data_IF_562543655224
#
_entry.id   IF_562543655224
#
_cell.length_a   1.000
_cell.length_b   1.000
_cell.length_c   1.000
_cell.angle_alpha   90.00
_cell.angle_beta   90.00
_cell.angle_gamma   90.00
#
_symmetry.space_group_name_H-M   'P 1'
#
loop_
_entity.id
_entity.type
_entity.pdbx_description
1 polymer ?
#
# COMPACT_ATOMS: atom_id res chain seq x y z
N UNK A 1 -14.33 41.97 -0.60
CA UNK A 1 -13.63 40.78 -0.89
C UNK A 1 -14.12 39.77 0.49
N UNK A 2 -14.62 38.87 0.59
CA UNK A 2 -15.20 38.03 1.54
C UNK A 2 -13.52 36.78 1.50
N UNK A 3 -13.03 36.73 2.27
CA UNK A 3 -11.97 35.66 2.42
C UNK A 3 -12.90 34.62 2.74
N UNK A 4 -13.20 33.52 1.77
CA UNK A 4 -13.28 32.03 1.27
C UNK A 4 -13.08 31.69 2.38
N UNK A 5 -12.78 30.98 3.58
CA UNK A 5 -12.11 29.77 4.36
C UNK A 5 -12.11 28.72 3.81
N UNK A 6 -11.64 28.76 2.83
CA UNK A 6 -11.22 27.12 2.30
C UNK A 6 -11.39 25.64 3.84
N UNK A 7 -12.31 25.24 4.08
CA UNK A 7 -12.30 24.58 4.99
C UNK A 7 -11.07 23.56 4.41
N UNK A 8 -10.12 23.24 5.45
CA UNK A 8 -9.14 21.79 4.79
C UNK A 8 -10.17 20.64 5.09
N UNK A 9 -10.48 19.91 3.72
CA UNK A 9 -10.96 19.11 3.63
C UNK A 9 -10.01 17.84 4.43
N UNK A 10 -10.70 17.59 5.54
CA UNK A 10 -9.80 16.67 6.45
C UNK A 10 -10.31 15.14 5.86
N UNK A 11 -9.64 14.57 4.95
CA UNK A 11 -10.13 13.37 4.96
C UNK A 11 -10.41 12.51 6.29
N UNK A 12 -11.45 11.58 6.25
CA UNK A 12 -12.33 10.99 7.42
C UNK A 12 -10.95 9.83 7.97
N UNK A 13 -11.02 10.11 9.16
CA UNK A 13 -10.42 8.32 9.65
C UNK A 13 -10.98 7.43 9.79
N UNK A 14 -10.72 6.53 8.98
CA UNK A 14 -11.53 5.26 8.91
C UNK A 14 -10.21 4.03 9.42
N UNK A 15 -10.49 3.04 9.71
CA UNK A 15 -9.73 2.05 9.86
C UNK A 15 -9.65 0.61 9.44
N UNK A 16 -10.30 -0.01 8.33
CA UNK A 16 -9.78 -1.09 7.08
C UNK A 16 -9.54 -1.05 5.90
N UNK A 17 -8.05 -1.38 5.86
CA UNK A 17 -8.03 -1.07 4.19
C UNK A 17 -8.23 -1.46 2.99
N UNK A 18 -8.60 -2.96 3.06
CA UNK A 18 -9.17 -3.58 2.22
C UNK A 18 -10.69 -3.34 1.83
N UNK A 19 -10.77 -3.30 0.51
CA UNK A 19 -12.67 -3.26 -0.28
C UNK A 19 -13.06 -4.38 0.12
N UNK A 20 -12.12 -5.56 0.13
CA UNK A 20 -12.64 -7.24 0.61
C UNK A 20 -14.12 -6.96 1.28
N UNK A 21 -13.76 -5.80 2.59
CA UNK A 21 -14.39 -5.73 3.81
C UNK A 21 -16.16 -5.60 3.98
N UNK A 22 -16.43 -4.64 2.58
CA UNK A 22 -17.38 -4.22 2.24
C UNK A 22 -18.21 -5.24 1.94
N UNK A 23 -17.75 -6.17 0.40
CA UNK A 23 -18.15 -7.79 -0.17
C UNK A 23 -18.52 -8.30 0.96
N UNK A 24 -17.40 -9.01 2.11
CA UNK A 24 -18.03 -9.74 3.30
C UNK A 24 -19.17 -9.39 4.14
N UNK A 25 -19.00 -8.07 3.99
CA UNK A 25 -20.34 -7.60 5.13
C UNK A 25 -21.35 -7.32 4.42
N UNK A 26 -21.93 -7.02 3.27
CA UNK A 26 -23.08 -7.16 2.79
C UNK A 26 -23.36 -8.32 2.35
N UNK A 27 -22.11 -9.77 2.21
CA UNK A 27 -23.06 -11.02 2.01
C UNK A 27 -23.22 -11.50 3.12
N UNK A 28 -22.80 -11.19 4.66
CA UNK A 28 -23.45 -11.34 5.67
C UNK A 28 -24.59 -11.24 5.64
N UNK A 29 -24.71 -9.75 5.42
CA UNK A 29 -26.30 -9.20 5.79
C UNK A 29 -27.00 -10.13 4.71
N UNK A 30 -26.81 -10.10 3.63
CA UNK A 30 -28.02 -10.39 2.98
C UNK A 30 -28.44 -12.61 2.86
N UNK A 31 -27.19 -13.40 4.01
CA UNK A 31 -27.92 -14.45 4.87
C UNK A 31 -28.63 -14.65 5.82
N UNK A 32 -28.10 -12.72 6.77
CA UNK A 32 -28.65 -13.15 7.81
C UNK A 32 -29.40 -11.28 8.33
N UNK A 33 -30.77 -10.94 8.82
CA UNK A 33 -30.72 -9.83 9.37
C UNK A 33 -30.68 -9.64 10.65
N UNK A 34 -30.53 -10.16 11.92
CA UNK A 34 -29.92 -9.98 13.06
C UNK A 34 -28.54 -9.78 13.16
N UNK A 35 -27.88 -8.77 13.75
CA UNK A 35 -27.05 -7.88 13.32
C UNK A 35 -26.01 -9.04 14.00
N UNK A 36 -26.13 -10.15 15.17
CA UNK A 36 -24.93 -11.18 15.97
C UNK A 36 -25.00 -12.00 15.01
N UNK A 37 -25.85 -12.19 13.80
CA UNK A 37 -25.86 -13.43 13.51
C UNK A 37 -24.95 -12.80 12.38
N UNK A 38 -25.57 -11.55 11.58
CA UNK A 38 -24.28 -11.32 10.57
C UNK A 38 -23.24 -11.15 11.10
N UNK A 39 -22.72 -10.78 12.36
CA UNK A 39 -21.28 -10.55 13.13
C UNK A 39 -20.59 -12.06 12.83
N UNK A 40 -21.63 -13.12 12.68
CA UNK A 40 -20.77 -14.44 13.31
C UNK A 40 -20.82 -14.74 11.28
N UNK A 41 -21.71 -15.08 10.41
CA UNK A 41 -21.25 -14.96 9.07
C UNK A 41 -19.85 -13.86 8.54
N UNK A 42 -20.03 -13.02 9.10
CA UNK A 42 -18.43 -11.95 8.66
C UNK A 42 -17.26 -12.31 9.19
N UNK A 43 -17.65 -12.49 10.52
CA UNK A 43 -16.14 -13.51 11.06
C UNK A 43 -15.63 -14.55 10.27
N UNK A 44 -16.76 -15.51 9.64
CA UNK A 44 -16.05 -16.52 8.98
C UNK A 44 -15.55 -15.78 7.65
N UNK A 45 -16.30 -15.22 6.45
CA UNK A 45 -15.95 -14.61 5.71
C UNK A 45 -14.60 -14.52 5.86
N UNK A 46 -14.36 -13.16 7.31
CA UNK A 46 -13.04 -12.57 6.99
C UNK A 46 -12.20 -13.32 7.29
N UNK A 47 -12.06 -14.77 7.73
CA UNK A 47 -10.94 -15.80 7.73
C UNK A 47 -11.05 -16.22 6.30
N UNK A 48 -12.23 -16.72 5.60
CA UNK A 48 -11.84 -17.29 4.37
C UNK A 48 -11.26 -16.25 3.12
N UNK A 49 -11.63 -15.21 2.98
CA UNK A 49 -11.01 -13.73 2.56
C UNK A 49 -9.16 -13.63 3.11
N UNK A 50 -8.90 -14.43 4.23
CA UNK A 50 -7.59 -13.67 4.90
C UNK A 50 -7.32 -12.54 5.12
N UNK A 51 -8.78 -11.95 5.63
CA UNK A 51 -8.54 -10.33 6.13
C UNK A 51 -7.60 -10.32 7.76
N UNK A 52 -7.06 -9.12 7.12
CA UNK A 52 -6.11 -8.73 8.42
C UNK A 52 -6.68 -7.14 9.20
N UNK A 53 -6.21 -7.09 10.48
CA UNK A 53 -6.32 -5.67 11.00
C UNK A 53 -5.54 -4.75 10.16
N UNK A 54 -4.50 -5.32 9.48
CA UNK A 54 -3.29 -4.46 9.05
C UNK A 54 -3.39 -4.13 7.81
N UNK A 55 -2.81 -3.93 7.01
CA UNK A 55 -3.02 -3.61 5.42
C UNK A 55 -2.23 -5.07 4.37
N UNK A 56 -2.02 -5.57 5.55
CA UNK A 56 -1.12 -7.34 4.55
C UNK A 56 -2.44 -8.29 5.07
N UNK A 57 -2.69 -8.94 3.87
CA UNK A 57 -3.62 -10.00 3.98
C UNK A 57 -2.68 -11.21 5.16
N UNK A 58 -3.80 -11.85 5.72
CA UNK A 58 -3.17 -12.93 6.77
C UNK A 58 -2.64 -14.47 5.91
N UNK A 59 -1.58 -14.65 6.47
CA UNK A 59 -1.11 -16.05 6.16
C UNK A 59 -2.00 -16.79 6.20
N UNK A 60 -2.06 -17.20 7.57
CA UNK A 60 -2.80 -18.13 8.31
C UNK A 60 -4.26 -18.10 8.82
N UNK A 61 -5.00 -19.41 9.06
CA UNK A 61 -6.51 -18.93 9.50
C UNK A 61 -6.19 -18.55 10.95
N UNK A 62 -7.07 -18.42 11.84
CA UNK A 62 -7.56 -18.50 13.02
C UNK A 62 -8.30 -19.31 13.50
N UNK A 63 -8.08 -20.59 13.68
CA UNK A 63 -9.28 -21.84 14.37
C UNK A 63 -10.13 -21.11 15.40
N UNK A 64 -9.18 -20.43 16.26
CA UNK A 64 -9.85 -19.77 17.99
C UNK A 64 -9.42 -18.62 18.16
N UNK A 65 -10.13 -17.61 17.77
CA UNK A 65 -9.94 -16.03 18.11
C UNK A 65 -10.20 -16.05 19.56
N UNK A 66 -9.14 -15.04 20.02
CA UNK A 66 -9.22 -14.85 21.90
C UNK A 66 -9.50 -13.82 21.91
N UNK A 67 -10.42 -13.89 23.35
CA UNK A 67 -11.01 -12.54 23.48
C UNK A 67 -11.21 -11.10 22.93
N UNK A 68 -9.52 -10.70 23.06
CA UNK A 68 -9.40 -9.54 22.57
C UNK A 68 -9.49 -9.65 20.61
N UNK A 69 -9.14 -10.61 20.35
CA UNK A 69 -9.16 -10.34 18.72
C UNK A 69 -10.75 -10.34 18.47
N UNK A 70 -11.80 -10.69 19.32
CA UNK A 70 -13.40 -10.86 19.18
C UNK A 70 -13.18 -9.67 18.92
N UNK A 71 -13.23 -8.93 20.36
CA UNK A 71 -13.22 -7.63 20.26
C UNK A 71 -12.89 -6.94 19.66
N UNK A 72 -11.57 -7.09 18.79
CA UNK A 72 -11.25 -6.34 17.40
C UNK A 72 -11.95 -6.62 16.33
N UNK A 73 -12.63 -7.84 16.30
CA UNK A 73 -13.62 -8.00 14.97
C UNK A 73 -14.74 -7.33 15.36
N UNK A 74 -15.58 -7.16 16.33
CA UNK A 74 -16.47 -7.06 16.50
C UNK A 74 -16.05 -4.99 16.54
N UNK A 75 -15.11 -4.41 16.99
CA UNK A 75 -15.19 -3.30 16.25
C UNK A 75 -14.97 -2.74 15.28
N UNK A 76 -14.38 -3.85 14.01
CA UNK A 76 -13.95 -3.67 12.81
C UNK A 76 -15.22 -4.34 11.74
N UNK A 77 -16.08 -4.54 12.23
CA UNK A 77 -17.60 -5.35 11.61
C UNK A 77 -18.40 -3.65 11.69
N UNK A 78 -18.29 -3.17 13.26
CA UNK A 78 -19.16 -2.10 13.29
C UNK A 78 -18.54 -0.83 12.62
N UNK A 79 -17.50 -0.78 12.37
CA UNK A 79 -16.60 0.46 11.26
C UNK A 79 -17.07 -0.04 10.15
N UNK A 80 -17.25 -0.80 9.61
CA UNK A 80 -17.65 -1.68 8.17
C UNK A 80 -19.30 -1.31 7.91
N UNK A 81 -19.65 -1.51 8.84
CA UNK A 81 -21.35 -1.18 9.12
C UNK A 81 -21.44 0.13 8.76
N UNK A 82 -20.87 0.84 9.56
CA UNK A 82 -21.07 2.24 9.80
C UNK A 82 -20.79 3.29 8.35
N UNK A 83 -19.37 2.45 7.61
CA UNK A 83 -19.34 2.87 6.58
C UNK A 83 -20.17 2.43 5.33
N UNK A 84 -21.20 1.49 5.50
CA UNK A 84 -22.09 0.94 4.62
C UNK A 84 -23.25 1.95 4.80
N UNK A 85 -23.90 1.95 6.02
CA UNK A 85 -24.63 2.85 6.12
C UNK A 85 -24.63 4.39 5.48
N UNK A 86 -23.45 4.97 5.58
CA UNK A 86 -23.23 6.02 5.27
C UNK A 86 -23.10 6.10 3.54
N UNK A 87 -22.64 5.00 3.09
CA UNK A 87 -22.78 4.83 1.35
C UNK A 87 -24.32 4.80 0.97
N UNK A 88 -25.26 4.59 1.98
CA UNK A 88 -26.27 3.85 1.37
C UNK A 88 -26.72 2.37 1.19
N UNK A 89 -25.91 1.29 1.31
CA UNK A 89 -25.70 0.34 1.49
C UNK A 89 -26.48 -0.55 2.27
N UNK A 90 -26.60 -0.44 3.18
CA UNK A 90 -28.25 -1.02 4.57
C UNK A 90 -28.73 -0.01 4.92
N UNK A 91 -29.91 -0.36 5.84
CA UNK A 91 -30.96 0.22 6.81
C UNK A 91 -30.73 -0.75 7.79
N UNK A 92 -30.37 0.09 8.89
CA UNK A 92 -30.85 -0.20 10.32
C UNK A 92 -32.04 -0.21 10.82
N UNK A 93 -32.53 -1.07 11.38
CA UNK A 93 -33.75 -0.73 11.34
C UNK A 93 -33.99 -0.78 13.82
N UNK A 94 -34.98 0.06 14.02
CA UNK A 94 -35.08 0.32 15.34
C UNK A 94 -34.83 -1.30 16.65
N UNK A 95 -35.29 -2.41 16.19
CA UNK A 95 -35.25 -3.68 16.50
C UNK A 95 -33.75 -4.12 16.31
N UNK A 96 -32.57 -3.46 15.73
CA UNK A 96 -31.62 -3.84 15.13
C UNK A 96 -31.40 -4.59 14.46
N UNK A 97 -31.95 -5.39 13.81
CA UNK A 97 -32.11 -6.23 12.38
C UNK A 97 -31.44 -4.93 10.74
N UNK A 98 -30.74 -5.81 10.40
CA UNK A 98 -30.36 -4.93 9.15
C UNK A 98 -30.82 -5.72 7.65
N UNK A 99 -31.14 -4.62 7.19
CA UNK A 99 -31.15 -5.46 5.32
C UNK A 99 -30.35 -4.30 4.46
N UNK A 100 -30.43 -5.23 3.57
CA UNK A 100 -29.36 -4.38 2.41
C UNK A 100 -30.49 -3.48 0.97
N UNK A 101 -29.86 -2.29 1.09
CA UNK A 101 -31.01 -1.39 -0.02
C UNK A 101 -31.04 -1.92 -1.11
N UNK A 102 -31.48 -1.26 -2.28
CA UNK A 102 -31.21 -1.86 -3.85
C UNK A 102 -29.48 -1.52 -4.13
N UNK A 103 -29.34 -0.78 -3.89
CA UNK A 103 -27.53 -0.11 -3.92
C UNK A 103 -26.89 -1.54 -3.73
N UNK A 104 -26.95 -1.39 -2.20
CA UNK A 104 -26.44 -3.24 -1.46
C UNK A 104 -26.48 -4.05 -2.20
N UNK A 105 -27.87 -4.40 -2.70
CA UNK A 105 -27.89 -5.75 -3.42
C UNK A 105 -27.48 -5.63 -5.12
N UNK A 106 -27.54 -4.37 -5.39
CA UNK A 106 -26.59 -4.17 -7.08
C UNK A 106 -24.67 -4.26 -7.21
N UNK A 107 -24.71 -3.61 -5.76
CA UNK A 107 -23.48 -4.42 -5.52
C UNK A 107 -22.68 -5.83 -5.49
N UNK A 108 -23.73 -6.46 -4.50
CA UNK A 108 -23.24 -7.94 -4.89
C UNK A 108 -23.84 -8.62 -6.05
N UNK A 109 -24.39 -8.19 -6.47
CA UNK A 109 -24.77 -9.16 -8.03
C UNK A 109 -23.72 -8.38 -8.75
N UNK A 110 -23.54 -7.13 -8.53
CA UNK A 110 -21.97 -6.67 -9.73
C UNK A 110 -20.72 -7.80 -9.56
N UNK A 111 -20.24 -7.94 -8.17
CA UNK A 111 -19.40 -8.64 -7.15
C UNK A 111 -19.80 -10.00 -8.25
N UNK A 112 -20.53 -11.21 -8.29
CA UNK A 112 -21.15 -12.43 -8.49
C UNK A 112 -20.75 -12.49 -10.09
N UNK A 113 -21.15 -11.14 -11.01
CA UNK A 113 -21.30 -11.43 -12.77
C UNK A 113 -20.05 -10.49 -13.54
N UNK A 114 -19.83 -9.19 -12.54
CA UNK A 114 -18.40 -9.22 -13.16
C UNK A 114 -16.86 -8.81 -12.42
N UNK A 115 -17.28 -9.72 -11.38
CA UNK A 115 -15.86 -9.94 -10.33
C UNK A 115 -15.73 -8.64 -9.06
N UNK A 116 -14.75 -8.73 -8.99
CA UNK A 116 -14.18 -8.44 -7.78
C UNK A 116 -13.85 -6.75 -7.94
N UNK A 117 -13.11 -6.79 -9.18
CA UNK A 117 -12.76 -5.45 -9.72
C UNK A 117 -13.76 -4.70 -9.82
N UNK A 118 -14.85 -4.74 -11.06
CA UNK A 118 -15.90 -3.89 -11.17
C UNK A 118 -16.96 -3.74 -9.65
N UNK A 119 -16.97 -4.46 -8.53
CA UNK A 119 -17.55 -3.97 -7.10
C UNK A 119 -16.45 -3.21 -6.86
N UNK A 120 -15.13 -3.42 -6.53
CA UNK A 120 -14.18 -2.37 -6.02
C UNK A 120 -14.44 -1.02 -6.28
N UNK A 121 -14.14 -0.93 -7.95
CA UNK A 121 -14.42 0.43 -8.52
C UNK A 121 -16.08 0.99 -8.18
N UNK A 122 -17.17 0.46 -7.91
CA UNK A 122 -18.37 0.97 -7.21
C UNK A 122 -18.23 1.30 -6.21
N UNK A 123 -17.58 0.72 -5.60
CA UNK A 123 -17.27 1.07 -3.59
C UNK A 123 -16.36 2.16 -3.86
N UNK A 124 -15.69 2.37 -4.54
CA UNK A 124 -14.99 3.67 -4.82
C UNK A 124 -15.43 4.50 -5.20
N UNK A 125 -16.42 4.54 -6.58
CA UNK A 125 -17.49 5.48 -6.19
C UNK A 125 -18.51 6.44 -5.42
N UNK A 126 -18.81 5.49 -4.93
CA UNK A 126 -19.48 5.87 -3.11
C UNK A 126 -18.31 6.67 -2.75
N UNK A 127 -17.48 6.25 -1.89
CA UNK A 127 -16.26 6.86 -1.45
C UNK A 127 -15.61 8.15 -2.01
N UNK A 128 -15.59 8.07 -3.57
CA UNK A 128 -15.24 9.70 -4.08
C UNK A 128 -16.32 10.68 -4.15
N UNK A 129 -17.39 10.16 -4.00
CA UNK A 129 -18.76 10.85 -4.42
C UNK A 129 -18.74 11.53 -2.77
N UNK A 130 -18.23 10.81 -1.93
CA UNK A 130 -18.94 11.41 -0.17
C UNK A 130 -17.93 12.12 0.12
N UNK A 131 -15.99 11.92 -0.05
CA UNK A 131 -15.47 12.47 0.30
C UNK A 131 -14.38 13.02 -0.46
N UNK A 132 -14.55 13.07 -2.31
CA UNK A 132 -13.33 13.77 -2.58
C UNK A 132 -11.65 12.65 -2.73
N UNK A 133 -12.06 11.75 -1.83
CA UNK A 133 -10.43 11.18 -0.89
C UNK A 133 -9.67 11.12 -2.22
N UNK A 134 -10.28 10.11 -3.10
CA UNK A 134 -9.17 10.14 -4.57
C UNK A 134 -8.39 11.34 -4.79
N UNK A 135 -9.16 11.81 -5.54
CA UNK A 135 -8.97 13.65 -5.96
C UNK A 135 -7.70 14.18 -5.08
N UNK A 136 -7.88 14.22 -4.07
CA UNK A 136 -7.63 14.59 -3.04
C UNK A 136 -5.82 14.45 -2.72
N UNK A 137 -5.56 12.84 -2.57
CA UNK A 137 -4.53 12.18 -2.19
C UNK A 137 -3.85 12.14 -3.86
N UNK A 138 -4.67 12.31 -4.93
CA UNK A 138 -3.87 12.48 -6.59
C UNK A 138 -3.03 14.10 -6.63
N UNK A 139 -3.84 14.95 -6.06
CA UNK A 139 -3.60 16.50 -6.61
C UNK A 139 -2.45 16.85 -5.14
N UNK A 140 -2.51 15.92 -4.37
CA UNK A 140 -1.61 16.21 -3.27
C UNK A 140 -0.12 15.96 -3.54
N UNK A 141 -0.27 14.80 -3.91
CA UNK A 141 0.84 13.76 -3.84
C UNK A 141 2.09 14.94 -5.36
N UNK A 142 0.71 15.22 -6.33
CA UNK A 142 1.95 16.27 -7.67
C UNK A 142 2.35 17.49 -6.87
N UNK A 143 1.47 17.85 -5.68
CA UNK A 143 1.87 19.11 -5.14
C UNK A 143 3.07 18.87 -4.42
N UNK A 144 2.99 18.01 -3.58
CA UNK A 144 4.33 17.54 -2.67
C UNK A 144 5.16 17.48 -3.61
N UNK A 145 5.60 17.06 -4.84
CA UNK A 145 6.37 17.22 -5.05
C UNK A 145 6.72 17.02 -6.68
N UNK A 146 6.29 17.15 -6.99
CA UNK A 146 5.74 18.35 -8.58
C UNK A 146 7.18 17.31 -9.20
N UNK A 147 8.03 17.96 -9.18
CA UNK A 147 9.17 17.48 -9.87
C UNK A 147 9.76 16.17 -10.39
N UNK A 148 9.18 15.48 -9.10
CA UNK A 148 9.35 14.10 -8.96
C UNK A 148 7.99 12.97 -9.39
N UNK A 149 7.14 14.21 -10.54
CA UNK A 149 6.20 13.31 -10.99
C UNK A 149 5.57 12.68 -9.22
N UNK A 150 5.01 13.64 -8.18
CA UNK A 150 4.33 13.03 -7.25
C UNK A 150 4.86 12.21 -6.73
N UNK A 151 6.01 11.77 -6.28
CA UNK A 151 6.73 10.56 -5.72
C UNK A 151 6.59 10.89 -4.63
N UNK A 152 6.51 10.14 -3.26
CA UNK A 152 6.59 10.35 -2.04
C UNK A 152 7.59 9.13 -1.67
N UNK A 153 8.57 9.26 -0.55
CA UNK A 153 9.68 8.76 -0.20
C UNK A 153 9.66 9.36 1.57
N UNK A 154 9.45 7.83 1.90
CA UNK A 154 9.33 7.92 3.62
C UNK A 154 10.34 6.87 4.10
N UNK A 155 11.46 7.71 4.08
CA UNK A 155 12.75 6.00 4.24
C UNK A 155 12.26 6.02 5.96
N UNK A 156 13.17 4.90 6.41
CA UNK A 156 13.16 4.35 7.78
C UNK A 156 14.03 3.43 8.05
N UNK A 157 15.16 3.68 9.16
CA UNK A 157 15.82 2.33 9.28
C UNK A 157 15.28 2.04 10.51
N UNK A 158 15.34 0.54 10.88
CA UNK A 158 15.49 -0.17 12.23
C UNK A 158 16.94 -0.17 12.64
N UNK A 159 16.98 -0.10 14.27
CA UNK A 159 18.56 -0.10 14.47
C UNK A 159 19.84 -1.21 14.11
N UNK A 160 18.92 -2.21 13.39
CA UNK A 160 19.64 -3.84 12.96
C UNK A 160 20.37 -2.80 11.59
N UNK A 161 19.55 -2.14 10.69
CA UNK A 161 19.92 -1.53 9.27
C UNK A 161 21.31 -0.42 9.31
N UNK A 162 20.75 0.37 10.79
CA UNK A 162 21.79 1.63 11.19
C UNK A 162 23.12 0.63 12.01
N UNK A 163 23.13 -1.08 12.11
CA UNK A 163 24.57 -1.42 12.73
C UNK A 163 24.32 -1.78 14.07
N UNK A 164 23.35 -1.47 14.61
CA UNK A 164 23.58 -1.42 15.99
C UNK A 164 22.13 -2.47 16.45
N UNK A 165 23.08 -3.69 17.18
CA UNK A 165 22.47 -5.13 17.65
C UNK A 165 21.52 -4.69 18.76
N UNK A 166 20.84 -5.27 18.84
CA UNK A 166 19.53 -5.07 20.01
C UNK A 166 20.34 -5.57 21.17
N UNK A 167 21.30 -6.63 21.46
CA UNK A 167 22.00 -7.01 22.66
C UNK A 167 22.98 -5.78 23.07
N UNK A 168 22.96 -4.47 22.31
CA UNK A 168 24.36 -3.58 22.46
C UNK A 168 23.14 -2.43 22.82
N UNK A 169 22.11 -1.87 22.79
CA UNK A 169 21.18 -1.05 23.15
C UNK A 169 20.87 -1.51 24.52
N UNK A 170 21.08 -0.77 25.68
CA UNK A 170 20.59 -0.85 26.72
C UNK A 170 20.15 0.42 27.51
N UNK A 171 20.96 1.21 27.24
CA UNK A 171 20.80 2.88 27.62
C UNK A 171 20.03 3.75 27.04
N UNK A 172 20.17 4.90 27.66
CA UNK A 172 19.49 5.85 27.09
C UNK A 172 20.51 6.61 26.01
N UNK A 173 21.83 6.23 26.49
CA UNK A 173 23.15 6.85 25.77
C UNK A 173 23.05 6.01 23.92
N UNK A 174 22.69 4.92 24.47
CA UNK A 174 22.88 3.84 23.24
C UNK A 174 21.51 4.41 22.17
N UNK A 175 20.26 4.75 23.04
CA UNK A 175 19.27 4.95 21.73
C UNK A 175 19.90 5.98 20.85
N UNK A 176 20.35 7.26 22.25
CA UNK A 176 21.00 8.55 21.50
C UNK A 176 21.54 8.63 20.78
N UNK A 177 22.71 7.53 20.57
CA UNK A 177 23.99 6.98 19.81
C UNK A 177 23.06 6.56 18.17
N UNK A 178 22.06 5.81 18.39
CA UNK A 178 21.18 5.26 17.23
C UNK A 178 20.40 6.44 16.39
N UNK A 179 19.76 7.24 17.41
CA UNK A 179 18.62 8.12 16.75
C UNK A 179 19.67 9.12 15.81
N UNK A 180 20.87 9.56 16.39
CA UNK A 180 21.59 10.76 15.86
C UNK A 180 22.26 9.76 14.31
N UNK A 181 22.66 8.71 14.86
CA UNK A 181 22.67 8.07 12.96
C UNK A 181 21.99 7.71 12.62
N UNK A 182 20.15 7.53 12.40
CA UNK A 182 19.44 7.70 11.82
C UNK A 182 19.21 9.00 11.11
N UNK A 183 19.26 10.07 11.96
CA UNK A 183 19.03 11.30 11.67
C UNK A 183 20.21 12.18 10.33
N UNK A 184 21.38 10.93 10.73
CA UNK A 184 22.57 11.47 9.56
C UNK A 184 21.75 10.73 8.27
N UNK A 185 21.48 9.88 8.57
CA UNK A 185 21.17 8.93 7.54
C UNK A 185 19.84 9.59 6.78
N UNK A 186 18.75 9.97 7.56
CA UNK A 186 17.67 10.77 6.88
C UNK A 186 18.09 11.96 5.97
N UNK A 187 18.89 12.88 6.52
CA UNK A 187 19.66 14.00 6.06
C UNK A 187 19.66 13.46 4.61
N UNK A 188 20.72 12.44 4.07
CA UNK A 188 20.83 12.31 3.41
C UNK A 188 20.11 11.53 2.63
N UNK A 189 19.16 10.73 2.56
CA UNK A 189 17.94 10.70 1.73
C UNK A 189 16.69 12.03 1.57
N UNK A 190 17.04 12.83 2.63
CA UNK A 190 16.04 13.84 2.21
C UNK A 190 16.84 14.55 0.85
N UNK A 191 18.07 14.61 0.93
CA UNK A 191 18.79 15.62 -0.05
C UNK A 191 19.15 14.64 -1.39
N UNK A 192 19.04 13.19 -1.33
CA UNK A 192 19.00 12.32 -2.51
C UNK A 192 17.63 12.39 -3.02
N UNK A 193 16.91 12.58 -2.34
CA UNK A 193 15.25 12.23 -3.08
C UNK A 193 14.15 13.51 -3.19
N UNK A 194 14.92 14.65 -2.22
CA UNK A 194 13.94 15.49 -1.72
C UNK A 194 14.79 17.08 -2.53
N UNK A 195 16.10 17.05 -2.57
CA UNK A 195 16.45 17.60 -3.26
C UNK A 195 16.94 18.76 -2.32
N UNK A 196 16.45 19.09 -1.12
CA UNK A 196 16.42 20.06 -0.16
C UNK A 196 17.56 19.85 1.25
N UNK A 197 18.42 20.42 2.19
CA UNK A 197 19.13 20.09 3.31
C UNK A 197 18.40 20.65 4.20
N UNK A 198 17.62 19.77 5.08
CA UNK A 198 17.58 20.30 6.28
C UNK A 198 17.88 19.96 7.41
N UNK A 199 17.95 20.60 8.67
CA UNK A 199 18.58 20.38 9.88
C UNK A 199 17.54 19.87 10.73
N UNK A 200 17.55 18.35 11.17
CA UNK A 200 17.06 17.14 11.77
C UNK A 200 17.30 17.80 13.09
N UNK A 201 18.51 18.26 13.97
CA UNK A 201 19.13 18.15 14.98
C UNK A 201 18.08 18.77 16.29
N UNK A 202 17.21 19.66 16.23
CA UNK A 202 15.81 20.49 16.70
C UNK A 202 15.06 19.38 16.72
N UNK A 203 14.61 18.27 16.13
CA UNK A 203 13.57 17.75 15.48
C UNK A 203 13.83 16.14 16.33
N UNK A 204 14.88 15.69 16.08
CA UNK A 204 15.68 14.81 16.82
C UNK A 204 15.64 15.10 18.71
N UNK A 205 15.83 16.25 18.98
CA UNK A 205 15.74 16.78 20.50
C UNK A 205 14.22 16.57 20.80
N UNK A 206 13.22 17.10 20.34
CA UNK A 206 11.84 16.96 20.24
C UNK A 206 11.21 15.95 20.52
N UNK A 207 11.77 14.77 19.41
CA UNK A 207 11.54 13.39 19.79
C UNK A 207 11.81 12.58 21.17
N UNK A 208 13.69 12.69 21.60
CA UNK A 208 14.06 12.08 22.43
C UNK A 208 13.45 12.75 23.89
N UNK A 209 12.93 13.70 23.94
CA UNK A 209 12.35 14.53 25.13
C UNK A 209 10.76 13.96 25.02
N UNK A 210 10.04 13.84 24.21
CA UNK A 210 8.58 12.95 24.11
C UNK A 210 9.26 11.43 24.67
N UNK A 211 10.16 10.56 24.48
CA UNK A 211 10.21 9.25 24.74
C UNK A 211 10.61 9.36 25.94
N UNK A 212 11.48 10.26 26.69
CA UNK A 212 11.75 10.31 27.88
C UNK A 212 10.15 10.92 28.86
N UNK A 213 10.02 11.62 28.71
CA UNK A 213 8.65 12.51 28.97
C UNK A 213 7.67 11.10 29.12
N UNK A 214 7.31 10.52 28.32
CA UNK A 214 6.58 9.16 28.30
C UNK A 214 6.58 8.40 29.40
N UNK A 215 7.79 8.20 29.80
CA UNK A 215 8.24 7.22 30.50
C UNK A 215 9.13 5.91 30.10
N UNK A 216 10.10 6.03 28.79
CA UNK A 216 9.89 4.86 28.11
C UNK A 216 11.85 4.78 27.77
N UNK A 217 12.28 6.41 28.03
CA UNK A 217 13.87 6.18 28.24
C UNK A 217 13.96 6.99 29.56
N UNK A 218 15.23 6.47 30.56
CA UNK A 218 15.07 7.54 32.04
C UNK A 218 16.17 8.73 31.49
N UNK A 219 15.85 9.33 32.06
CA UNK A 219 16.20 11.16 32.02
C UNK A 219 18.10 10.83 32.15
N UNK A 220 18.54 9.92 33.42
CA UNK A 220 19.87 9.66 33.32
C UNK A 220 20.54 9.32 31.93
N UNK A 221 21.70 9.86 30.98
CA UNK A 221 21.96 9.22 29.64
C UNK A 221 22.56 7.72 30.44
N UNK A 222 23.10 7.45 31.39
CA UNK A 222 23.76 6.05 31.81
C UNK A 222 22.71 5.13 32.04
N UNK A 223 21.18 5.48 32.42
CA UNK A 223 20.43 4.96 32.95
C UNK A 223 19.98 3.88 31.93
N UNK A 224 19.44 2.70 32.36
CA UNK A 224 19.04 1.49 31.75
C UNK A 224 17.44 1.79 31.52
N UNK A 225 16.53 1.21 30.45
CA UNK A 225 15.61 0.64 30.30
C UNK A 225 14.81 -0.51 30.15
N UNK A 226 13.63 -0.44 30.55
CA UNK A 226 13.56 -2.40 30.70
C UNK A 226 13.68 -2.59 28.94
N UNK A 227 14.25 -3.67 28.79
CA UNK A 227 14.32 -4.71 27.14
C UNK A 227 13.16 -5.03 26.63
N UNK A 228 11.73 -5.01 27.18
CA UNK A 228 10.36 -5.23 26.87
C UNK A 228 10.29 -4.30 26.33
N UNK A 229 10.56 -2.87 26.42
CA UNK A 229 10.03 -1.39 25.93
C UNK A 229 10.63 -1.23 24.65
N UNK A 230 12.22 -2.17 24.35
CA UNK A 230 12.72 -1.83 23.23
C UNK A 230 11.89 -2.09 21.75
N UNK A 231 11.01 -2.44 21.31
CA UNK A 231 10.32 -2.65 20.18
C UNK A 231 9.33 -1.35 20.45
N UNK A 232 8.86 -1.03 21.22
CA UNK A 232 7.87 0.56 21.47
C UNK A 232 8.75 1.68 21.52
N UNK A 233 10.15 1.15 21.66
CA UNK A 233 10.72 2.88 21.62
C UNK A 233 11.29 3.41 20.36
N UNK A 234 11.56 2.08 19.77
CA UNK A 234 12.27 1.85 18.19
C UNK A 234 10.87 2.52 17.16
N UNK A 235 9.73 1.73 17.60
CA UNK A 235 8.55 1.99 16.92
C UNK A 235 8.27 3.84 16.82
N UNK A 236 8.16 3.96 18.62
CA UNK A 236 7.96 5.39 18.35
C UNK A 236 8.96 6.62 17.82
N UNK A 237 9.83 6.23 17.38
CA UNK A 237 10.89 6.71 17.04
C UNK A 237 10.89 6.64 15.39
N UNK A 238 10.02 5.74 14.95
CA UNK A 238 9.96 5.35 13.30
C UNK A 238 8.80 6.13 13.18
N UNK A 239 7.62 6.02 13.84
CA UNK A 239 6.16 6.45 13.74
C UNK A 239 6.27 8.13 13.59
N UNK A 240 7.53 8.62 14.78
CA UNK A 240 7.84 10.23 15.00
C UNK A 240 7.85 10.95 13.64
N UNK A 241 9.02 9.78 13.08
CA UNK A 241 9.82 10.23 11.70
C UNK A 241 8.96 10.09 10.63
N UNK A 242 8.19 9.36 10.59
CA UNK A 242 7.32 9.24 8.93
C UNK A 242 6.14 10.75 9.58
N UNK A 243 5.62 10.31 10.28
CA UNK A 243 4.59 11.89 11.00
C UNK A 243 5.59 13.19 10.50
N UNK A 244 6.57 13.40 10.73
CA UNK A 244 7.85 14.33 10.30
C UNK A 244 7.49 14.84 8.96
N UNK A 245 7.83 13.64 7.92
CA UNK A 245 8.68 13.17 6.27
C UNK A 245 6.42 13.86 5.49
N UNK A 246 5.52 13.05 6.08
CA UNK A 246 4.13 13.10 5.70
C UNK A 246 3.93 14.98 6.00
N UNK A 247 3.55 15.19 7.06
CA UNK A 247 2.97 16.54 7.90
C UNK A 247 4.38 17.67 7.71
N UNK A 248 5.58 17.72 8.04
CA UNK A 248 6.37 18.61 8.14
C UNK A 248 7.10 18.82 6.79
N UNK A 249 7.30 17.27 6.04
CA UNK A 249 8.67 18.01 4.41
C UNK A 249 7.66 17.97 3.71
N UNK A 250 6.35 17.19 3.44
CA UNK A 250 5.56 16.90 2.06
C UNK A 250 4.01 18.41 2.87
N UNK A 251 3.95 18.83 3.66
CA UNK A 251 2.89 19.81 3.98
C UNK A 251 1.74 18.71 4.05
N UNK A 252 1.29 17.83 4.29
CA UNK A 252 0.26 17.17 4.27
C UNK A 252 -0.57 17.60 5.33
N UNK A 253 -1.91 17.57 5.23
CA UNK A 253 -3.01 18.02 6.49
C UNK A 253 -3.13 16.86 7.17
N UNK A 254 -3.27 15.64 6.35
CA UNK A 254 -3.54 14.40 7.29
C UNK A 254 -3.26 13.54 8.08
N UNK A 255 -3.55 12.78 8.56
CA UNK A 255 -2.46 12.20 9.75
C UNK A 255 -1.62 11.01 8.70
N UNK A 256 -1.19 10.42 9.43
CA UNK A 256 -0.49 9.30 8.85
C UNK A 256 -1.17 8.07 8.36
N UNK A 257 -1.88 7.72 10.14
CA UNK A 257 -3.28 6.80 9.77
C UNK A 257 -4.28 6.69 8.34
N UNK A 258 -4.63 8.28 8.30
CA UNK A 258 -5.32 8.65 7.03
C UNK A 258 -5.09 8.58 5.67
N UNK A 259 -3.16 9.02 5.81
CA UNK A 259 -3.08 8.75 4.89
C UNK A 259 -2.44 7.13 3.70
N UNK A 260 -1.86 6.70 5.02
CA UNK A 260 -2.19 5.39 4.74
C UNK A 260 -3.53 4.82 4.21
N UNK A 261 -4.49 4.42 4.96
CA UNK A 261 -5.22 4.36 4.89
C UNK A 261 -5.97 4.45 3.51
N UNK A 262 -6.67 5.79 3.52
CA UNK A 262 -6.89 6.31 1.89
C UNK A 262 -5.68 5.69 0.48
N UNK A 263 -4.49 5.94 0.91
CA UNK A 263 -3.64 5.21 0.04
C UNK A 263 -3.55 4.07 -0.41
N UNK A 264 -3.65 3.25 0.91
CA UNK A 264 -3.83 1.48 0.12
C UNK A 264 -5.16 0.95 -0.22
N UNK A 265 -6.63 1.82 0.36
CA UNK A 265 -7.56 1.98 -0.52
C UNK A 265 -7.33 1.94 -2.44
N UNK A 266 -7.04 3.23 -2.46
CA UNK A 266 -6.35 4.06 -3.78
C UNK A 266 -5.95 2.60 -4.47
N UNK A 267 -4.44 2.14 -3.97
CA UNK A 267 -4.37 1.00 -4.68
C UNK A 267 -4.56 0.07 -4.92
N UNK A 268 -5.61 -0.50 -4.56
CA UNK A 268 -6.58 -1.57 -4.62
C UNK A 268 -7.02 -1.40 -6.00
N UNK A 269 -7.63 -0.13 -6.50
CA UNK A 269 -8.24 0.48 -7.87
C UNK A 269 -7.22 1.09 -9.08
N UNK A 270 -5.77 0.41 -8.33
CA UNK A 270 -5.20 1.18 -9.25
C UNK A 270 -4.42 2.92 -9.60
N UNK A 271 -5.08 3.77 -8.61
CA UNK A 271 -5.48 5.13 -8.60
C UNK A 271 -4.02 5.77 -8.08
N UNK A 272 -3.09 5.18 -7.08
CA UNK A 272 -1.98 5.33 -6.28
C UNK A 272 -1.22 4.19 -6.11
N UNK A 273 -0.09 4.33 -6.10
CA UNK A 273 0.82 2.83 -5.72
C UNK A 273 1.45 3.12 -4.32
N UNK A 274 0.96 2.06 -3.23
CA UNK A 274 2.14 2.15 -2.11
C UNK A 274 3.04 1.15 -1.92
N UNK A 275 3.93 1.08 -1.66
CA UNK A 275 4.98 0.26 -1.33
C UNK A 275 5.82 0.23 -0.16
N UNK A 276 6.16 -0.85 0.60
CA UNK A 276 6.60 -0.63 2.09
C UNK A 276 8.00 -1.41 1.90
N UNK A 277 8.43 -1.95 0.81
CA UNK A 277 9.33 -2.33 0.53
C UNK A 277 9.65 -2.13 -1.01
N UNK A 278 10.63 -0.80 -1.32
CA UNK A 278 11.47 -1.20 -2.63
C UNK A 278 12.96 -1.18 -2.19
N UNK A 279 13.13 -1.99 -3.63
CA UNK A 279 14.45 -2.97 -3.15
C UNK A 279 15.37 -1.81 -2.94
N UNK A 280 15.81 -0.82 -3.97
CA UNK A 280 16.96 0.50 -3.82
C UNK A 280 16.69 1.00 -2.42
N UNK A 281 15.41 1.06 -1.63
CA UNK A 281 14.99 2.39 -0.92
C UNK A 281 14.69 1.97 0.70
N UNK A 282 15.18 1.78 1.68
CA UNK A 282 14.87 1.00 2.73
C UNK A 282 13.81 2.23 3.49
N UNK A 283 12.40 2.16 3.16
CA UNK A 283 11.49 2.85 3.66
C UNK A 283 10.28 2.65 2.55
N UNK A 284 8.87 3.26 2.95
CA UNK A 284 8.04 3.40 2.06
C UNK A 284 7.97 4.23 0.88
N UNK A 285 7.76 3.94 -0.63
CA UNK A 285 7.64 4.54 -1.39
C UNK A 285 5.79 4.50 -1.73
N UNK A 286 5.62 5.78 -2.02
CA UNK A 286 4.22 6.48 -2.35
C UNK A 286 3.95 7.31 -4.16
N UNK A 287 3.46 6.62 -5.07
CA UNK A 287 2.78 7.74 -6.03
C UNK A 287 2.02 7.36 -6.43
N UNK A 288 1.55 8.39 -7.46
CA UNK A 288 0.32 7.80 -8.19
C UNK A 288 0.57 7.51 -9.96
N UNK A 289 -0.56 6.44 -10.07
CA UNK A 289 -0.93 6.18 -11.21
C UNK A 289 -1.64 6.17 -11.78
N UNK A 290 -2.28 7.39 -11.47
CA UNK A 290 -3.40 8.03 -11.85
C UNK A 290 -3.11 9.70 -12.29
N UNK A 291 -4.32 10.27 -13.05
CA UNK A 291 -3.71 11.86 -12.96
C UNK A 291 -5.42 12.32 -13.02
N UNK A 292 -5.66 14.11 -12.56
CA UNK A 292 -6.73 14.08 -12.47
C UNK A 292 -6.70 16.04 -13.51
N UNK A 293 -7.29 15.72 -14.84
CA UNK A 293 -7.50 16.44 -15.94
C UNK A 293 -8.38 16.37 -16.26
N UNK A 294 -8.93 17.36 -16.84
CA UNK A 294 -9.96 17.58 -17.65
C UNK A 294 -9.85 16.70 -19.40
N UNK A 295 -8.73 16.38 -19.71
CA UNK A 295 -9.37 15.62 -20.97
C UNK A 295 -7.54 14.78 -20.77
N UNK A 296 -7.59 13.66 -21.13
CA UNK A 296 -5.84 13.10 -21.56
C UNK A 296 -6.42 12.97 -22.97
N UNK A 297 -5.35 12.59 -23.89
CA UNK A 297 -4.84 12.29 -25.45
C UNK A 297 -4.29 10.89 -25.42
N UNK A 298 -3.97 10.48 -24.87
CA UNK A 298 -3.64 8.95 -24.70
C UNK A 298 -4.20 7.75 -24.35
N UNK A 299 -4.72 6.58 -25.21
CA UNK A 299 -5.23 5.58 -25.26
C UNK A 299 -5.42 4.40 -24.07
N UNK A 300 -4.02 5.10 -23.18
CA UNK A 300 -3.11 4.35 -22.07
C UNK A 300 -3.74 4.57 -21.12
N UNK A 301 -4.72 5.76 -20.81
CA UNK A 301 -5.59 6.21 -20.08
C UNK A 301 -7.16 5.66 -19.86
N UNK A 302 -7.72 5.50 -18.66
CA UNK A 302 -8.65 4.73 -18.29
C UNK A 302 -9.89 6.07 -17.48
N UNK A 303 -10.95 6.69 -17.86
CA UNK A 303 -11.90 7.36 -16.79
C UNK A 303 -12.21 6.70 -16.17
N UNK A 304 -12.13 6.90 -15.07
CA UNK A 304 -12.85 6.23 -13.88
C UNK A 304 -13.77 6.82 -13.00
N UNK A 305 -13.45 8.09 -13.18
CA UNK A 305 -14.53 9.08 -12.33
C UNK A 305 -14.38 10.43 -13.03
N UNK A 306 -15.88 11.04 -12.70
CA UNK A 306 -15.74 12.31 -13.59
C UNK A 306 -16.66 13.23 -12.43
N UNK A 307 -15.63 14.74 -12.32
CA UNK A 307 -16.55 15.17 -10.96
C UNK A 307 -17.14 16.25 -12.04
N UNK A 308 -17.65 17.35 -11.09
CA UNK A 308 -18.59 18.60 -11.06
C UNK A 308 -18.23 19.60 -11.87
N UNK A 309 -16.60 19.77 -11.70
CA UNK A 309 -15.77 20.98 -11.99
C UNK A 309 -15.06 20.61 -13.46
N UNK A 310 -15.99 19.73 -13.93
CA UNK A 310 -15.33 18.62 -15.26
C UNK A 310 -14.33 18.21 -15.75
N UNK A 311 -13.12 18.06 -14.04
CA UNK A 311 -12.15 17.25 -14.30
C UNK A 311 -12.59 15.91 -14.32
N UNK A 312 -11.54 15.08 -14.70
CA UNK A 312 -11.91 13.58 -14.29
C UNK A 312 -10.76 12.88 -14.02
N UNK A 313 -11.17 11.72 -13.31
CA UNK A 313 -9.80 10.93 -12.79
C UNK A 313 -9.41 9.83 -13.37
N UNK A 314 -8.46 9.61 -14.13
CA UNK A 314 -8.03 8.56 -15.21
C UNK A 314 -6.54 7.99 -14.51
N UNK A 315 -6.92 6.67 -14.50
CA UNK A 315 -6.05 5.36 -14.14
C UNK A 315 -5.03 5.36 -15.29
N UNK A 316 -4.05 5.12 -15.41
CA UNK A 316 -2.75 4.67 -16.10
C UNK A 316 -2.60 3.02 -16.67
N UNK A 317 -3.43 2.61 -16.95
CA UNK A 317 -3.62 1.15 -17.72
C UNK A 317 -3.54 1.05 -19.47
N UNK A 318 -2.29 0.96 -19.72
CA UNK A 318 -1.76 0.99 -21.19
C UNK A 318 -1.98 -0.69 -21.67
N UNK A 319 -2.65 -0.89 -22.67
CA UNK A 319 -3.21 -2.04 -22.83
C UNK A 319 -2.06 -2.68 -24.16
N UNK A 320 -1.74 -4.12 -24.24
CA UNK A 320 -0.76 -5.06 -24.94
C UNK A 320 -1.15 -4.72 -26.44
N UNK A 321 -2.25 -4.52 -26.79
CA UNK A 321 -2.63 -4.65 -28.34
C UNK A 321 -2.39 -5.21 -28.96
N UNK A 322 -3.01 -5.68 -29.67
CA UNK A 322 -3.32 -7.14 -30.57
C UNK A 322 -1.68 -7.68 -31.60
N UNK A 323 -1.25 -6.23 -31.81
CA UNK A 323 -0.26 -6.55 -32.95
C UNK A 323 1.04 -6.88 -32.20
N UNK A 324 2.03 -7.64 -32.85
CA UNK A 324 2.78 -8.12 -32.50
C UNK A 324 4.13 -7.41 -32.09
N UNK A 325 3.69 -6.37 -32.36
CA UNK A 325 5.00 -5.20 -32.00
C UNK A 325 4.58 -4.21 -31.23
N UNK A 326 3.75 -4.33 -30.39
CA UNK A 326 3.13 -3.34 -29.42
C UNK A 326 4.29 -2.60 -28.44
N UNK A 327 4.47 -0.96 -29.27
CA UNK A 327 5.21 -0.67 -28.34
C UNK A 327 5.28 -0.52 -26.53
N UNK A 328 4.34 -0.75 -26.34
CA UNK A 328 3.87 -0.99 -24.70
C UNK A 328 4.21 -2.15 -24.53
N UNK A 329 4.58 -3.26 -24.93
CA UNK A 329 4.50 -4.65 -24.88
C UNK A 329 6.25 -4.17 -25.22
N UNK A 330 6.86 -3.87 -25.98
CA UNK A 330 8.34 -3.89 -25.77
C UNK A 330 8.78 -3.26 -24.62
N UNK A 331 7.90 -1.93 -24.35
CA UNK A 331 8.78 -1.16 -23.11
C UNK A 331 8.56 -1.86 -21.88
N UNK A 332 7.33 -2.94 -21.62
CA UNK A 332 6.80 -3.90 -20.63
C UNK A 332 8.32 -4.61 -20.47
N UNK A 333 8.80 -5.39 -21.74
CA UNK A 333 9.84 -6.39 -21.70
C UNK A 333 10.81 -6.02 -21.11
N UNK A 334 11.35 -5.18 -21.66
CA UNK A 334 12.42 -4.06 -21.30
C UNK A 334 12.89 -3.71 -20.01
N UNK A 335 11.20 -3.13 -19.78
CA UNK A 335 11.61 -2.67 -17.80
C UNK A 335 11.60 -3.82 -17.22
N UNK A 336 11.01 -5.06 -17.24
CA UNK A 336 11.27 -6.39 -16.72
C UNK A 336 12.59 -6.69 -16.61
N UNK A 337 12.96 -6.78 -17.88
CA UNK A 337 14.90 -7.02 -17.79
C UNK A 337 15.62 -6.33 -17.46
N UNK A 338 15.34 -5.16 -17.86
CA UNK A 338 16.41 -4.60 -16.94
C UNK A 338 16.28 -4.06 -15.39
N UNK A 339 15.46 -4.37 -14.37
CA UNK A 339 15.04 -5.06 -13.08
C UNK A 339 15.18 -5.42 -12.48
N UNK A 340 15.29 -6.83 -13.96
CA UNK A 340 15.81 -8.34 -13.41
C UNK A 340 17.41 -7.79 -13.46
N UNK A 341 17.93 -7.66 -14.14
CA UNK A 341 19.51 -7.36 -14.02
C UNK A 341 19.97 -6.76 -12.81
N UNK A 342 18.97 -5.07 -12.68
CA UNK A 342 19.06 -4.93 -11.58
C UNK A 342 19.36 -5.30 -9.80
N UNK A 343 18.16 -6.23 -9.95
CA UNK A 343 18.34 -7.09 -9.14
C UNK A 343 19.37 -8.35 -8.71
N UNK A 344 19.93 -8.95 -9.83
CA UNK A 344 20.33 -9.79 -10.00
C UNK A 344 21.98 -9.85 -9.83
N UNK A 345 22.32 -8.22 -9.78
CA UNK A 345 23.62 -8.01 -9.90
C UNK A 345 23.83 -7.97 -8.02
N UNK A 346 23.08 -8.07 -7.23
CA UNK A 346 22.73 -7.87 -5.75
C UNK A 346 23.00 -9.58 -4.88
N UNK A 347 22.69 -10.46 -5.83
CA UNK A 347 22.80 -11.99 -5.30
C UNK A 347 23.60 -12.92 -6.88
N UNK A 348 24.04 -14.09 -6.34
CA UNK A 348 24.95 -14.62 -7.19
C UNK A 348 24.17 -16.00 -7.79
N UNK A 349 22.81 -16.67 -7.21
CA UNK A 349 21.63 -16.79 -8.08
C UNK A 349 20.67 -16.49 -8.82
N UNK A 350 20.56 -17.23 -10.40
CA UNK A 350 19.55 -16.73 -11.21
C UNK A 350 18.18 -15.90 -10.95
N UNK A 351 17.80 -17.24 -9.83
CA UNK A 351 16.72 -16.38 -9.38
C UNK A 351 16.71 -15.03 -8.84
N UNK A 352 15.88 -14.38 -9.11
CA UNK A 352 15.36 -13.39 -7.98
C UNK A 352 13.63 -13.37 -7.01
N UNK A 353 13.52 -12.55 -6.58
CA UNK A 353 11.96 -12.16 -5.56
C UNK A 353 11.05 -11.49 -6.93
N UNK A 354 10.14 -11.97 -7.07
CA UNK A 354 9.39 -10.93 -8.33
C UNK A 354 8.36 -10.34 -7.60
N UNK A 355 8.11 -10.38 -6.42
CA UNK A 355 7.39 -9.19 -5.72
C UNK A 355 8.21 -7.93 -6.23
N UNK A 356 9.75 -8.22 -5.55
CA UNK A 356 11.07 -7.04 -5.70
C UNK A 356 10.83 -6.87 -7.40
N UNK A 357 10.90 -6.93 -7.84
CA UNK A 357 10.64 -7.08 -9.83
C UNK A 357 9.44 -6.42 -9.70
N UNK A 358 8.55 -6.72 -9.47
CA UNK A 358 6.88 -6.00 -9.77
C UNK A 358 6.90 -4.58 -9.29
N UNK A 359 7.66 -4.34 -8.01
CA UNK A 359 7.52 -2.92 -6.97
C UNK A 359 8.96 -2.15 -8.20
N UNK A 360 9.75 -3.01 -8.86
CA UNK A 360 10.53 -1.59 -9.86
C UNK A 360 10.03 -1.55 -10.96
N UNK A 361 9.19 -2.32 -11.94
CA UNK A 361 8.36 -2.45 -12.77
C UNK A 361 7.47 -0.89 -12.94
N UNK A 362 6.44 -1.69 -11.71
CA UNK A 362 5.46 -0.94 -11.64
C UNK A 362 6.13 0.89 -11.08
N UNK A 363 6.99 0.96 -10.78
CA UNK A 363 7.76 2.30 -10.64
C UNK A 363 8.14 3.06 -11.83
N UNK A 364 8.73 2.35 -12.19
CA UNK A 364 9.47 2.61 -14.38
C UNK A 364 8.67 3.00 -14.96
N UNK A 365 7.04 2.10 -15.15
CA UNK A 365 6.15 2.07 -16.24
C UNK A 365 4.61 3.35 -15.03
N UNK A 366 5.04 3.58 -13.67
CA UNK A 366 3.76 3.85 -13.27
C UNK A 366 2.49 3.40 -13.49
N UNK A 367 2.58 2.05 -13.62
CA UNK A 367 1.14 0.77 -13.37
C UNK A 367 0.54 0.33 -12.53
N UNK A 368 -0.10 0.08 -11.81
CA UNK A 368 -0.42 -0.58 -10.95
C UNK A 368 -0.27 -1.81 -10.71
N UNK A 369 -0.05 -2.52 -9.86
CA UNK A 369 -0.06 -3.78 -9.10
C UNK A 369 -0.78 -4.95 -10.48
N UNK A 370 -2.06 -4.69 -10.24
CA UNK A 370 -3.19 -5.26 -11.15
C UNK A 370 -2.55 -5.81 -12.80
N UNK A 371 -2.23 -4.19 -12.85
CA UNK A 371 -1.74 -3.91 -14.65
C UNK A 371 -0.52 -5.08 -14.41
N UNK A 372 0.14 -4.80 -14.19
CA UNK A 372 1.70 -5.95 -13.99
C UNK A 372 1.58 -7.16 -13.78
N UNK A 373 0.29 -7.85 -13.05
CA UNK A 373 -0.13 -9.20 -13.85
C UNK A 373 -0.72 -9.36 -14.41
N UNK A 374 -1.75 -8.66 -15.11
CA UNK A 374 -2.24 -8.85 -16.40
C UNK A 374 -1.29 -9.20 -17.04
N UNK A 375 -0.43 -7.87 -17.13
CA UNK A 375 0.86 -8.09 -18.59
C UNK A 375 1.83 -9.02 -18.90
N UNK A 376 1.83 -9.60 -17.66
CA UNK A 376 2.81 -10.31 -16.88
C UNK A 376 2.43 -11.78 -17.28
N UNK A 377 0.81 -11.95 -17.04
CA UNK A 377 0.25 -13.42 -17.52
C UNK A 377 0.51 -13.10 -19.20
N UNK A 378 -0.11 -12.76 -19.73
CA UNK A 378 0.03 -12.56 -21.28
C UNK A 378 1.59 -12.38 -21.60
N UNK A 379 2.62 -11.95 -21.07
CA UNK A 379 3.78 -11.64 -21.40
C UNK A 379 4.06 -13.26 -21.80
N UNK A 380 3.79 -13.67 -20.12
CA UNK A 380 4.47 -15.34 -19.58
C UNK A 380 3.52 -16.23 -21.07
N UNK A 381 2.54 -16.12 -21.30
CA UNK A 381 1.95 -16.98 -22.34
C UNK A 381 2.62 -17.02 -23.78
N UNK A 382 3.26 -15.54 -24.06
CA UNK A 382 4.43 -15.47 -24.97
C UNK A 382 5.60 -15.89 -25.37
N UNK A 383 5.34 -16.21 -23.75
CA UNK A 383 6.71 -16.72 -23.67
C UNK A 383 6.81 -18.14 -23.68
N UNK A 384 6.28 -19.14 -22.96
CA UNK A 384 5.68 -20.71 -23.66
C UNK A 384 5.49 -20.82 -24.90
N UNK A 385 4.70 -19.96 -25.92
CA UNK A 385 4.68 -20.16 -27.07
C UNK A 385 6.38 -20.06 -28.15
N UNK A 386 7.03 -19.25 -27.32
CA UNK A 386 8.44 -19.07 -27.76
C UNK A 386 8.15 -18.01 -28.50
N UNK A 387 7.32 -16.96 -28.59
CA UNK A 387 7.11 -15.68 -29.37
C UNK A 387 8.08 -14.29 -28.76
N UNK A 388 8.86 -14.83 -27.41
CA UNK A 388 9.68 -13.96 -27.00
C UNK A 388 11.26 -13.92 -26.96
N UNK A 389 11.79 -12.84 -27.35
CA UNK A 389 13.66 -13.23 -27.57
C UNK A 389 13.99 -13.06 -26.46
N UNK A 390 12.81 -13.36 -24.92
CA UNK A 390 14.08 -14.03 -23.96
C UNK A 390 13.57 -15.01 -23.32
N UNK A 391 13.76 -15.57 -22.34
CA UNK A 391 12.89 -16.97 -21.75
C UNK A 391 12.73 -16.49 -20.62
N UNK A 392 11.56 -16.74 -19.65
CA UNK A 392 11.32 -16.03 -18.68
C UNK A 392 10.66 -17.67 -18.00
N UNK A 393 11.07 -18.27 -16.68
CA UNK A 393 11.19 -19.23 -15.61
C UNK A 393 10.48 -18.67 -14.77
N UNK A 394 9.40 -19.15 -13.77
CA UNK A 394 8.47 -18.60 -12.86
C UNK A 394 8.80 -19.78 -11.72
N UNK A 395 8.69 -19.66 -10.60
CA UNK A 395 8.62 -20.92 -9.75
C UNK A 395 7.66 -20.35 -8.42
N UNK A 396 7.32 -21.24 -7.95
CA UNK A 396 6.60 -21.19 -6.59
C UNK A 396 7.65 -20.92 -5.23
N UNK A 397 8.84 -21.75 -5.51
CA UNK A 397 9.36 -21.53 -4.35
C UNK A 397 10.36 -20.14 -3.37
N UNK A 398 10.54 -20.33 -2.43
CA UNK A 398 10.91 -18.67 -1.77
C UNK A 398 12.29 -19.31 -1.70
N UNK A 399 12.94 -17.45 -1.88
CA UNK A 399 14.70 -17.52 -2.00
C UNK A 399 15.19 -17.81 -0.32
N UNK A 400 16.17 -18.62 -0.62
CA UNK A 400 16.61 -18.79 1.21
C UNK A 400 16.56 -18.41 2.22
N UNK A 401 16.85 -16.46 1.46
CA UNK A 401 17.03 -15.41 1.90
C UNK A 401 15.64 -14.93 2.64
N UNK A 402 14.50 -15.13 2.42
CA UNK A 402 13.54 -14.63 2.96
C UNK A 402 13.03 -14.80 3.91
N UNK A 403 12.97 -14.25 4.97
CA UNK A 403 12.15 -14.28 6.39
C UNK A 403 10.75 -14.29 6.12
N UNK A 404 10.10 -15.03 6.92
CA UNK A 404 8.28 -15.11 7.26
C UNK A 404 8.19 -13.37 7.23
N UNK A 405 8.72 -12.53 7.84
CA UNK A 405 7.98 -11.09 7.93
C UNK A 405 8.39 -10.36 6.74
N UNK A 406 9.73 -10.66 5.69
CA UNK A 406 9.85 -10.12 4.48
C UNK A 406 8.48 -10.79 3.52
N UNK A 407 8.34 -11.99 3.59
CA UNK A 407 6.63 -12.95 3.07
C UNK A 407 5.52 -11.91 2.99
N UNK A 408 5.43 -11.61 4.27
CA UNK A 408 4.20 -11.10 4.51
C UNK A 408 3.83 -9.61 3.99
N UNK A 409 5.32 -8.74 3.79
CA UNK A 409 5.03 -7.83 3.08
C UNK A 409 5.20 -7.95 1.88
N UNK A 410 5.48 -8.75 0.89
CA UNK A 410 5.59 -9.11 -0.61
C UNK A 410 4.29 -9.82 -0.88
N UNK A 411 3.02 -9.40 -1.17
CA UNK A 411 1.95 -9.60 -1.47
C UNK A 411 2.62 -10.56 -2.85
N UNK A 412 2.19 -11.72 -2.83
CA UNK A 412 2.64 -12.80 -3.97
C UNK A 412 1.92 -12.46 -5.58
N UNK A 413 2.26 -12.60 -6.32
CA UNK A 413 2.34 -12.06 -7.84
C UNK A 413 1.32 -13.71 -8.51
N UNK A 414 0.45 -13.40 -8.78
CA UNK A 414 -0.58 -14.18 -9.63
C UNK A 414 -0.38 -14.24 -10.87
N UNK A 415 0.35 -15.40 -11.49
CA UNK A 415 0.64 -15.84 -12.91
C UNK A 415 -0.20 -17.24 -13.00
N UNK A 416 -1.06 -17.04 -13.94
CA UNK A 416 -1.71 -18.20 -14.86
C UNK A 416 -2.46 -19.14 -13.49
N UNK A 417 -3.35 -18.23 -12.71
CA UNK A 417 -4.08 -18.86 -11.55
C UNK A 417 -3.11 -19.66 -10.45
N UNK A 418 -1.49 -19.11 -10.55
CA UNK A 418 -0.73 -20.04 -9.57
C UNK A 418 -0.68 -18.67 -8.65
N UNK A 419 0.08 -18.73 -7.90
CA UNK A 419 0.96 -17.93 -7.27
C UNK A 419 2.54 -17.94 -7.43
N UNK A 420 3.42 -17.14 -7.94
CA UNK A 420 4.35 -17.17 -7.90
C UNK A 420 5.50 -16.31 -7.13
N UNK A 421 6.78 -16.85 -7.02
CA UNK A 421 7.27 -16.11 -5.64
C UNK A 421 8.90 -15.59 -6.61
N UNK A 422 9.24 -16.63 -7.30
CA UNK A 422 10.70 -16.17 -8.27
C UNK A 422 10.48 -16.04 -9.37
N UNK A 423 11.63 -15.52 -9.84
CA UNK A 423 11.43 -15.54 -11.92
C UNK A 423 13.35 -15.30 -11.96
N UNK A 424 13.30 -15.80 -13.19
CA UNK A 424 14.84 -15.91 -13.97
C UNK A 424 14.27 -15.71 -15.19
N UNK A 425 15.15 -15.01 -15.75
CA UNK A 425 15.13 -14.18 -17.02
C UNK A 425 16.23 -14.66 -18.20
N UNK A 426 16.45 -15.27 -19.65
CA UNK A 426 17.63 -15.60 -19.97
C UNK A 426 17.42 -14.88 -21.04
N UNK A 427 18.47 -14.08 -21.54
CA UNK A 427 18.25 -13.55 -23.06
C UNK A 427 18.92 -13.93 -24.25
N UNK A 428 18.23 -14.32 -25.17
CA UNK A 428 18.96 -15.20 -25.67
C UNK A 428 20.08 -14.41 -26.69
N UNK A 429 21.39 -14.99 -26.85
CA UNK A 429 22.92 -14.35 -27.20
C UNK A 429 22.05 -13.81 -28.63
N UNK A 430 21.91 -12.41 -28.46
CA UNK A 430 21.91 -11.60 -29.66
C UNK A 430 21.04 -10.19 -29.41
N UNK A 431 20.35 -10.10 -28.00
CA UNK A 431 19.77 -9.01 -27.61
C UNK A 431 20.74 -8.01 -27.84
N UNK A 432 20.34 -6.45 -27.73
CA UNK A 432 20.72 -5.37 -27.48
C UNK A 432 21.98 -5.47 -26.68
N UNK A 433 23.16 -4.37 -26.82
CA UNK A 433 23.78 -3.92 -25.93
C UNK A 433 24.26 -2.58 -25.44
#
# INVERSE_FOLDING_TARGET
>A
MMKTTIKTSSLPSRKFYFLDYFFIFLSSVEKNIIQDEVFNAFKILKQEYRLGESKYKKLEEVENPTLRQQQRYRYTFNKVMDECKEYGLLIEEEDHTIHLTEEGKRLLLQYRTEGIRAFNLSVFRLMEDAHKAFRTLVEFLYEANSKGSGVLVFPHYSPLELHFNRRNIQTTKDMILYTESLVKKLRGDIERYLKCNVDLTKKNQELLKKITHDGLLPKSSSGRFDPKEYNKITKRIRDFWLTYFLQELYKCPYSMTSFDLWGYRARQIGVIQATESYPFINGKLVYPTSVVLDAVHSDDFSEIYHYLDGKRLFVHKPTLGDEEESPYKNKFVDTLVKGYFDLKRQVRYNFINLASLREIVCFRLKISMHTFEETLNEIYRLNLSGQLKIRISLEVDKLPEETSAMYMKHEPVMVDGSYRNIIAIDVAKGGPK
#
